data_IF_653298502832
#
_entry.id   IF_653298502832
#
_cell.length_a   1.000
_cell.length_b   1.000
_cell.length_c   1.000
_cell.angle_alpha   90.00
_cell.angle_beta   90.00
_cell.angle_gamma   90.00
#
_symmetry.space_group_name_H-M   'P 1'
#
loop_
_entity.id
_entity.type
_entity.pdbx_description
1 polymer ?
#
# COMPACT_ATOMS: atom_id res chain seq x y z
N UNK A 1 21.54 -9.15 1.95
CA UNK A 1 20.30 -9.13 0.78
C UNK A 1 20.85 -7.86 -0.09
N UNK A 2 21.12 -8.51 -0.98
CA UNK A 2 21.74 -7.14 -1.88
C UNK A 2 20.44 -6.37 -2.55
N UNK A 3 20.88 -5.04 -3.11
CA UNK A 3 19.61 -4.31 -3.63
C UNK A 3 18.86 -5.32 -4.65
N UNK A 4 19.72 -5.77 -5.55
CA UNK A 4 19.68 -6.17 -6.57
C UNK A 4 18.83 -7.56 -6.52
N UNK A 5 18.63 -8.28 -5.56
CA UNK A 5 17.99 -9.41 -5.35
C UNK A 5 16.44 -9.19 -5.00
N UNK A 6 16.21 -7.82 -4.51
CA UNK A 6 14.66 -7.54 -4.32
C UNK A 6 14.25 -6.47 -5.39
N UNK A 7 15.15 -6.38 -6.30
CA UNK A 7 14.65 -5.76 -7.69
C UNK A 7 14.07 -6.83 -8.56
N UNK A 8 14.64 -8.08 -8.30
CA UNK A 8 14.15 -9.38 -9.00
C UNK A 8 12.82 -9.61 -8.94
N UNK A 9 12.50 -9.96 -7.36
CA UNK A 9 11.18 -9.84 -7.05
C UNK A 9 10.41 -8.74 -7.77
N UNK A 10 11.25 -7.60 -7.79
CA UNK A 10 10.12 -6.49 -8.56
C UNK A 10 9.50 -6.93 -9.54
N UNK A 11 10.56 -7.61 -10.54
CA UNK A 11 10.88 -7.55 -11.81
C UNK A 11 9.40 -8.94 -11.89
N UNK A 12 10.08 -10.06 -11.03
CA UNK A 12 9.08 -11.49 -11.08
C UNK A 12 7.92 -10.85 -10.88
N UNK A 13 7.14 -9.82 -10.12
CA UNK A 13 5.55 -9.75 -10.02
C UNK A 13 5.14 -8.45 -10.98
N UNK A 14 5.94 -8.40 -12.13
CA UNK A 14 5.59 -8.00 -13.43
C UNK A 14 5.58 -6.35 -13.63
N UNK A 15 6.74 -5.85 -12.80
CA UNK A 15 6.88 -4.13 -13.00
C UNK A 15 7.60 -3.70 -14.10
N UNK A 16 7.15 -2.81 -14.73
CA UNK A 16 8.10 -1.99 -16.20
C UNK A 16 9.45 -1.48 -14.96
N UNK A 17 10.62 -1.41 -15.22
CA UNK A 17 11.46 -0.42 -15.24
C UNK A 17 11.89 0.42 -16.27
N UNK A 18 12.49 1.61 -15.51
CA UNK A 18 12.81 2.80 -15.99
C UNK A 18 14.03 3.02 -15.11
N UNK A 19 15.16 3.26 -16.07
CA UNK A 19 16.19 3.60 -15.67
C UNK A 19 16.96 4.80 -16.33
N UNK A 20 17.00 5.78 -15.16
CA UNK A 20 17.01 6.70 -15.56
C UNK A 20 18.92 7.40 -15.29
N UNK A 21 19.17 8.11 -16.23
CA UNK A 21 20.85 8.23 -16.25
C UNK A 21 21.57 7.37 -17.33
N UNK A 22 23.08 7.63 -17.15
CA UNK A 22 23.70 6.74 -18.03
C UNK A 22 23.66 5.27 -17.36
N UNK A 23 23.78 4.57 -18.29
CA UNK A 23 23.95 2.91 -17.75
C UNK A 23 24.34 2.49 -16.81
N UNK A 24 26.29 3.17 -16.87
CA UNK A 24 27.27 3.02 -16.13
C UNK A 24 26.63 3.21 -14.52
N UNK A 25 25.95 4.30 -14.53
CA UNK A 25 26.17 5.20 -13.15
C UNK A 25 24.37 5.56 -13.35
N UNK A 26 23.31 5.02 -12.89
CA UNK A 26 21.99 5.59 -13.18
C UNK A 26 21.86 6.37 -12.46
N UNK A 27 20.78 7.96 -12.31
CA UNK A 27 20.89 8.70 -11.20
C UNK A 27 19.66 7.94 -10.78
N UNK A 28 18.74 7.58 -11.10
CA UNK A 28 17.38 6.74 -10.42
C UNK A 28 17.36 5.17 -11.23
N UNK A 29 16.66 4.60 -10.20
CA UNK A 29 15.86 3.09 -11.01
C UNK A 29 14.23 3.64 -10.49
N UNK A 30 13.36 3.86 -11.69
CA UNK A 30 11.83 3.69 -11.30
C UNK A 30 11.86 2.61 -11.75
N UNK A 31 10.72 1.65 -10.68
CA UNK A 31 9.44 0.88 -11.28
C UNK A 31 7.98 1.00 -11.21
N UNK A 32 7.27 0.41 -12.12
CA UNK A 32 5.96 1.06 -12.32
C UNK A 32 5.10 -0.45 -12.32
N UNK A 33 4.00 -0.46 -11.89
CA UNK A 33 2.72 -1.58 -12.05
C UNK A 33 1.45 -0.79 -12.24
N UNK A 34 0.81 -0.55 -13.30
CA UNK A 34 0.08 -0.48 -14.00
C UNK A 34 -1.49 -1.41 -13.76
N UNK A 35 -1.89 -0.72 -12.53
CA UNK A 35 -3.55 -1.02 -12.56
C UNK A 35 -4.40 -0.59 -13.68
N UNK A 36 -5.73 -0.55 -13.04
CA UNK A 36 -6.80 0.30 -13.89
C UNK A 36 -6.67 1.41 -13.70
N UNK A 37 -7.43 1.61 -12.09
CA UNK A 37 -7.87 2.94 -11.60
C UNK A 37 -6.37 3.71 -10.86
N UNK A 38 -4.97 2.99 -10.72
CA UNK A 38 -3.80 3.13 -9.89
C UNK A 38 -2.15 2.69 -10.61
N UNK A 39 -1.55 3.33 -10.34
CA UNK A 39 -0.28 2.75 -10.50
C UNK A 39 0.49 2.68 -8.93
N UNK A 40 1.09 1.95 -8.86
CA UNK A 40 2.13 1.07 -7.65
C UNK A 40 3.68 1.38 -8.09
N UNK A 41 4.34 2.28 -7.58
CA UNK A 41 5.96 2.58 -7.65
C UNK A 41 6.71 2.80 -7.11
N UNK A 42 7.77 2.25 -7.14
CA UNK A 42 9.07 2.08 -6.51
C UNK A 42 10.27 2.84 -6.92
N UNK A 43 10.72 3.98 -6.36
CA UNK A 43 11.64 4.82 -6.85
C UNK A 43 12.50 4.73 -6.44
N UNK A 44 14.24 4.22 -6.69
CA UNK A 44 15.46 4.40 -5.98
C UNK A 44 16.29 5.43 -6.67
N UNK A 45 16.77 6.41 -5.74
CA UNK A 45 17.64 7.95 -6.23
C UNK A 45 19.03 7.16 -5.03
N UNK A 46 18.63 6.93 -4.31
CA UNK A 46 19.79 6.64 -3.14
C UNK A 46 19.44 5.16 -2.95
N UNK A 47 20.78 4.59 -2.79
CA UNK A 47 20.58 3.10 -2.20
C UNK A 47 20.65 2.78 -0.39
N UNK A 48 20.60 3.74 0.42
CA UNK A 48 20.03 4.05 1.63
C UNK A 48 18.73 4.50 1.70
N UNK A 49 17.98 4.95 0.63
CA UNK A 49 16.31 4.92 1.25
C UNK A 49 15.79 4.67 -0.26
N UNK A 50 14.57 3.82 -0.58
CA UNK A 50 13.88 3.85 -1.06
C UNK A 50 12.31 4.35 -1.02
N UNK A 51 12.08 4.68 -1.51
CA UNK A 51 10.08 5.10 -1.54
C UNK A 51 9.62 4.46 -2.68
N UNK A 52 8.54 3.75 -2.12
CA UNK A 52 7.13 3.01 -3.06
C UNK A 52 5.76 3.50 -2.77
N UNK A 53 4.91 3.73 -3.76
CA UNK A 53 4.00 4.71 -3.77
C UNK A 53 2.51 3.46 -4.17
N UNK A 54 1.29 3.87 -4.09
CA UNK A 54 0.19 4.18 -5.04
C UNK A 54 -0.32 4.85 -5.23
N UNK A 55 -0.66 5.79 -6.76
CA UNK A 55 -0.79 6.49 -7.37
C UNK A 55 -1.93 6.24 -7.98
N UNK A 56 -3.30 7.15 -7.68
CA UNK A 56 -4.39 7.37 -8.49
C UNK A 56 -4.24 8.03 -9.67
N UNK A 57 -5.06 7.41 -10.88
CA UNK A 57 -5.13 7.90 -12.00
C UNK A 57 -5.83 9.07 -12.17
N UNK A 58 -7.09 8.68 -11.51
CA UNK A 58 -7.60 10.07 -11.42
C UNK A 58 -8.56 10.49 -12.89
N UNK A 59 -8.64 9.49 -13.78
CA UNK A 59 -8.91 9.18 -15.12
C UNK A 59 -7.83 10.32 -16.06
N UNK A 60 -6.37 10.58 -15.74
CA UNK A 60 -5.86 11.35 -16.29
C UNK A 60 -4.28 10.02 -16.48
N UNK A 61 -3.25 10.39 -17.64
CA UNK A 61 -2.36 9.88 -17.18
C UNK A 61 -1.07 10.24 -15.87
N UNK A 62 -0.91 9.22 -15.62
CA UNK A 62 -0.12 9.47 -14.36
C UNK A 62 1.40 9.89 -15.07
N UNK A 63 2.42 10.81 -14.02
CA UNK A 63 3.53 11.10 -14.50
C UNK A 63 4.06 10.10 -13.87
N UNK A 64 4.94 9.34 -13.87
CA UNK A 64 5.87 8.44 -13.20
C UNK A 64 6.63 8.87 -12.14
N UNK A 65 7.41 9.82 -12.78
CA UNK A 65 8.21 10.23 -12.50
C UNK A 65 8.16 11.93 -11.47
N UNK A 66 7.19 12.22 -11.74
CA UNK A 66 6.65 13.54 -10.22
C UNK A 66 5.07 13.15 -10.02
N UNK A 67 4.91 12.53 -9.31
CA UNK A 67 3.66 12.18 -8.90
C UNK A 67 3.39 13.28 -8.21
N UNK A 68 1.68 13.85 -8.12
CA UNK A 68 1.64 15.20 -7.29
C UNK A 68 1.10 14.66 -6.11
N UNK A 69 0.21 12.91 -5.82
CA UNK A 69 -0.96 12.74 -4.88
C UNK A 69 -0.65 11.18 -5.08
N UNK A 70 -0.91 10.60 -3.98
CA UNK A 70 -0.43 9.32 -3.90
C UNK A 70 -1.97 8.78 -3.06
N UNK A 71 -2.10 7.60 -2.70
CA UNK A 71 -3.15 7.36 -1.49
C UNK A 71 -2.39 6.46 -0.75
N UNK A 72 -1.23 6.21 -0.69
CA UNK A 72 -0.54 5.22 0.00
C UNK A 72 1.21 5.51 -0.33
N UNK A 73 2.32 5.74 0.20
CA UNK A 73 3.65 5.67 0.30
C UNK A 73 4.59 5.48 1.43
N UNK A 74 5.30 4.54 1.55
CA UNK A 74 6.51 4.00 2.13
C UNK A 74 8.02 4.39 1.86
N UNK A 75 8.74 5.59 2.70
CA UNK A 75 10.09 5.58 2.68
C UNK A 75 10.57 4.77 3.72
N UNK A 76 12.08 4.36 3.08
CA UNK A 76 13.17 3.62 4.12
C UNK A 76 13.83 2.92 3.12
N UNK A 77 14.28 1.82 4.42
CA UNK A 77 15.74 0.87 3.71
C UNK A 77 15.23 0.43 2.90
N UNK A 78 16.00 0.01 1.70
CA UNK A 78 15.56 -0.69 0.48
C UNK A 78 14.55 -2.34 0.75
N UNK A 79 15.67 -2.84 1.73
CA UNK A 79 14.59 -4.14 2.23
C UNK A 79 12.72 -4.03 2.56
N UNK A 80 12.88 -2.98 3.76
CA UNK A 80 11.69 -2.51 4.23
C UNK A 80 10.57 -1.99 2.76
N UNK A 81 10.87 -1.04 2.25
CA UNK A 81 10.27 -0.65 1.12
C UNK A 81 9.82 -1.87 -0.24
N UNK A 82 10.92 -2.31 -0.35
CA UNK A 82 10.31 -3.33 -1.62
C UNK A 82 9.20 -3.99 -0.91
N UNK A 83 9.19 -4.20 0.52
CA UNK A 83 8.74 -5.56 0.94
C UNK A 83 7.04 -5.05 1.02
N UNK A 84 6.85 -3.60 1.81
CA UNK A 84 5.91 -2.88 1.98
C UNK A 84 4.59 -2.81 0.49
N UNK A 85 5.31 -2.39 -0.28
CA UNK A 85 5.31 -2.68 -1.44
C UNK A 85 4.27 -4.11 -2.35
N UNK A 86 5.02 -4.99 -2.02
CA UNK A 86 5.39 -6.45 -2.51
C UNK A 86 3.52 -6.98 -1.67
N UNK A 87 3.82 -6.53 -0.18
CA UNK A 87 2.49 -7.10 0.18
C UNK A 87 1.29 -6.22 0.34
N UNK A 88 1.29 -4.92 -0.43
CA UNK A 88 0.34 -3.80 -0.82
C UNK A 88 -0.45 -4.49 -1.69
N UNK A 89 -1.95 -4.64 -0.83
CA UNK A 89 -3.11 -5.19 -1.35
C UNK A 89 -3.56 -4.93 -2.62
N UNK A 90 -4.68 -5.75 -3.07
CA UNK A 90 -5.26 -5.30 -4.47
C UNK A 90 -5.43 -4.02 -4.08
N UNK A 91 -6.05 -3.39 -5.35
CA UNK A 91 -6.51 -2.03 -5.33
C UNK A 91 -8.29 -1.84 -5.18
N UNK A 92 -8.73 -2.79 -5.56
CA UNK A 92 -9.53 -3.36 -5.32
C UNK A 92 -10.22 -4.25 -3.83
N UNK A 93 -9.21 -4.61 -3.27
CA UNK A 93 -9.45 -4.75 -1.98
C UNK A 93 -10.20 -4.01 -1.10
N UNK A 94 -11.25 -4.49 -0.10
CA UNK A 94 -11.91 -3.61 1.18
C UNK A 94 -10.79 -2.25 1.93
N UNK A 95 -9.85 -3.03 2.15
CA UNK A 95 -8.98 -2.32 3.00
C UNK A 95 -7.84 -2.17 1.79
N UNK A 96 -8.05 -1.36 0.69
CA UNK A 96 -7.16 -0.73 -0.13
C UNK A 96 -7.08 0.51 -0.05
N UNK A 97 -5.36 1.67 0.22
CA UNK A 97 -5.65 2.78 0.92
C UNK A 97 -6.23 3.58 -0.27
N UNK A 98 -7.68 4.53 -0.11
CA UNK A 98 -8.31 5.64 -1.08
C UNK A 98 -7.86 6.61 -0.59
N UNK A 99 -7.13 7.00 0.42
CA UNK A 99 -7.69 8.49 0.17
C UNK A 99 -6.53 8.92 0.29
N UNK A 100 -6.40 10.14 -0.85
CA UNK A 100 -5.49 11.09 -1.22
C UNK A 100 -4.42 12.12 -0.13
N UNK A 101 -3.30 12.19 -0.87
CA UNK A 101 -2.31 13.43 -0.15
C UNK A 101 -1.24 13.32 -1.13
N UNK A 102 -0.58 14.20 -0.57
CA UNK A 102 0.46 15.19 -1.07
C UNK A 102 1.81 14.37 -1.53
N UNK A 103 2.12 14.01 -2.88
CA UNK A 103 3.27 12.57 -3.09
C UNK A 103 4.56 13.16 -2.09
N UNK A 104 5.11 12.53 -1.25
CA UNK A 104 6.76 12.46 -1.04
C UNK A 104 7.56 13.12 -2.03
N UNK A 105 8.02 14.06 -1.75
CA UNK A 105 9.21 14.77 -2.32
C UNK A 105 10.05 13.61 -3.10
N UNK A 106 11.10 13.03 -2.07
CA UNK A 106 11.92 11.78 -2.88
C UNK A 106 10.75 10.96 -3.93
N UNK A 107 9.79 11.08 -3.85
CA UNK A 107 9.10 10.16 -5.49
C UNK A 107 9.38 10.87 -6.90
N UNK A 108 10.23 12.62 -6.77
CA UNK A 108 10.33 13.42 -7.70
C UNK A 108 11.66 12.78 -8.29
N UNK A 109 12.12 12.55 -9.34
CA UNK A 109 13.15 12.26 -10.48
C UNK A 109 13.09 13.96 -11.35
N UNK A 110 14.03 14.89 -11.22
CA UNK A 110 14.04 15.42 -12.11
C UNK A 110 14.25 15.05 -13.19
N UNK A 111 13.83 16.28 -14.74
CA UNK A 111 14.18 15.54 -15.79
C UNK A 111 15.12 15.82 -16.43
N UNK A 112 16.18 16.70 -16.01
CA UNK A 112 17.82 16.80 -15.92
C UNK A 112 18.23 15.15 -16.09
N UNK A 113 18.01 14.18 -14.71
CA UNK A 113 18.32 13.14 -14.62
C UNK A 113 17.68 11.95 -14.50
N UNK A 114 16.82 12.18 -15.55
CA UNK A 114 15.71 11.15 -16.07
C UNK A 114 16.77 10.50 -18.07
N UNK A 115 17.32 11.36 -18.15
CA UNK A 115 17.85 11.40 -19.35
C UNK A 115 19.46 10.78 -19.65
N UNK A 116 19.91 9.85 -20.09
CA UNK A 116 19.56 8.85 -21.07
C UNK A 116 18.31 8.05 -20.45
N UNK A 117 17.49 7.61 -21.15
CA UNK A 117 16.38 6.66 -20.36
C UNK A 117 16.66 5.54 -21.03
N UNK A 118 16.72 4.31 -20.23
CA UNK A 118 16.18 2.89 -21.35
C UNK A 118 15.12 2.61 -20.28
N UNK A 119 13.96 2.10 -20.61
CA UNK A 119 12.88 1.56 -20.67
C UNK A 119 12.86 -0.42 -20.64
N UNK A 120 12.53 -1.16 -19.68
CA UNK A 120 12.56 -2.51 -19.67
C UNK A 120 11.11 -2.43 -19.33
N UNK A 121 9.74 -2.88 -20.28
CA UNK A 121 8.77 -3.80 -19.98
C UNK A 121 8.67 -4.81 -19.46
N UNK A 122 7.75 -5.16 -18.38
CA UNK A 122 7.69 -6.96 -18.15
C UNK A 122 7.63 -7.75 -19.18
N UNK A 123 8.05 -8.66 -18.47
CA UNK A 123 8.02 -10.08 -19.38
C UNK A 123 6.65 -10.01 -19.65
N UNK A 124 5.97 -10.81 -21.52
CA UNK A 124 4.65 -11.02 -21.38
C UNK A 124 4.22 -11.79 -20.14
N UNK A 125 4.92 -13.48 -19.88
CA UNK A 125 4.62 -13.98 -18.94
C UNK A 125 4.26 -13.57 -17.75
N UNK A 126 4.38 -12.33 -17.35
CA UNK A 126 4.86 -11.75 -16.19
C UNK A 126 4.05 -10.71 -15.60
N UNK A 127 3.09 -10.24 -16.85
CA UNK A 127 3.14 -8.71 -16.80
C UNK A 127 1.39 -8.45 -16.13
N UNK A 128 0.86 -10.02 -15.71
CA UNK A 128 -0.27 -10.13 -14.61
C UNK A 128 0.13 -10.82 -13.48
N UNK A 129 1.44 -11.01 -13.77
CA UNK A 129 1.64 -11.68 -12.20
C UNK A 129 0.87 -11.36 -10.89
N UNK A 130 1.09 -9.96 -10.32
CA UNK A 130 0.95 -9.19 -9.03
C UNK A 130 -0.58 -9.73 -8.97
N UNK A 131 -1.58 -9.31 -10.40
CA UNK A 131 -2.86 -9.46 -10.36
C UNK A 131 -3.45 -9.98 -10.38
N UNK A 132 -2.65 -11.42 -10.15
CA UNK A 132 -3.17 -13.22 -10.81
C UNK A 132 -3.00 -13.60 -8.95
N UNK A 133 -1.66 -12.70 -8.63
CA UNK A 133 -1.56 -13.04 -7.08
C UNK A 133 -2.07 -12.63 -6.07
N UNK A 134 -2.48 -11.74 -6.12
CA UNK A 134 -3.61 -10.74 -5.23
C UNK A 134 -4.71 -10.90 -5.35
N UNK A 135 -5.53 -11.13 -6.39
CA UNK A 135 -6.94 -11.58 -7.02
C UNK A 135 -7.13 -12.91 -6.04
N UNK A 136 -6.65 -14.02 -5.45
CA UNK A 136 -6.57 -15.12 -5.06
C UNK A 136 -7.17 -14.59 -3.43
N UNK A 137 -6.33 -13.60 -2.81
CA UNK A 137 -6.45 -12.78 -1.83
C UNK A 137 -8.03 -12.01 -1.59
N UNK A 138 -8.11 -11.58 -2.67
CA UNK A 138 -9.66 -10.74 -2.75
C UNK A 138 -10.76 -11.99 -2.47
N UNK A 139 -10.86 -12.67 -3.12
CA UNK A 139 -11.89 -13.88 -3.29
C UNK A 139 -11.87 -14.49 -1.79
N UNK A 140 -10.89 -14.67 -1.17
CA UNK A 140 -10.91 -15.54 -0.04
C UNK A 140 -11.85 -14.33 1.18
N UNK A 141 -11.13 -12.99 1.21
CA UNK A 141 -12.12 -11.98 1.93
C UNK A 141 -13.53 -12.14 1.75
N UNK A 142 -13.86 -11.84 0.06
CA UNK A 142 -15.14 -12.80 0.24
C UNK A 142 -15.99 -13.51 0.67
N UNK A 143 -15.12 -14.63 0.74
CA UNK A 143 -16.22 -15.90 0.97
C UNK A 143 -15.86 -15.50 2.77
N UNK A 144 -14.99 -15.70 3.32
CA UNK A 144 -15.25 -15.45 5.12
C UNK A 144 -16.09 -14.10 5.32
N UNK A 145 -16.92 -13.06 4.59
CA UNK A 145 -17.70 -12.35 5.11
C UNK A 145 -18.54 -13.06 4.68
N UNK A 146 -18.93 -13.78 4.14
CA UNK A 146 -20.26 -14.99 3.24
C UNK A 146 -21.02 -15.85 4.73
N UNK A 147 -19.41 -16.31 5.22
CA UNK A 147 -19.18 -17.23 6.24
C UNK A 147 -19.94 -16.42 7.44
N UNK A 148 -18.87 -15.48 7.96
CA UNK A 148 -19.69 -14.46 9.47
C UNK A 148 -20.82 -14.04 9.12
N UNK A 149 -21.45 -13.61 7.82
CA UNK A 149 -22.94 -13.38 8.23
C UNK A 149 -23.52 -14.54 7.65
N UNK A 150 -23.79 -15.34 7.93
CA UNK A 150 -24.22 -16.94 8.21
C UNK A 150 -24.11 -17.11 9.81
N UNK A 151 -23.10 -16.81 10.29
CA UNK A 151 -22.89 -17.46 11.50
C UNK A 151 -23.40 -16.48 12.44
N UNK A 152 -24.28 -14.95 12.02
CA UNK A 152 -24.35 -14.10 12.74
C UNK A 152 -25.89 -14.48 13.04
N UNK A 153 -26.41 -14.96 12.30
CA UNK A 153 -27.81 -15.98 13.05
C UNK A 153 -28.01 -15.95 14.28
N UNK A 154 -28.02 -15.32 15.39
CA UNK A 154 -28.68 -15.37 16.24
C UNK A 154 -29.43 -14.71 16.75
N UNK A 155 -30.95 -14.59 17.34
CA UNK A 155 -32.09 -13.96 17.36
C UNK A 155 -31.76 -12.77 18.21
N UNK A 156 -32.02 -11.59 17.68
CA UNK A 156 -31.89 -10.38 19.12
C UNK A 156 -32.30 -11.38 20.41
N UNK A 157 -30.90 -10.44 21.40
CA UNK A 157 -30.72 -11.13 22.59
C UNK A 157 -31.72 -9.74 23.07
N UNK A 158 -33.34 -10.16 23.65
CA UNK A 158 -33.87 -9.48 24.14
C UNK A 158 -33.44 -9.17 25.30
N UNK A 159 -33.86 -8.02 25.77
CA UNK A 159 -33.10 -6.74 27.06
C UNK A 159 -33.97 -7.11 27.63
N UNK A 160 -33.03 -7.67 28.98
CA UNK A 160 -33.35 -8.87 30.57
C UNK A 160 -33.18 -7.14 30.82
N UNK A 161 -33.83 -6.27 31.78
CA UNK A 161 -34.87 -5.04 32.44
C UNK A 161 -33.67 -5.41 33.73
N UNK A 162 -32.72 -4.43 34.00
CA UNK A 162 -32.56 -4.66 34.98
C UNK A 162 -33.06 -4.35 36.53
N UNK A 163 -32.64 -4.85 37.03
CA UNK A 163 -33.32 -4.62 38.95
C UNK A 163 -32.85 -3.39 40.01
N UNK A 164 -34.37 -2.78 40.25
CA UNK A 164 -34.31 -1.68 41.10
C UNK A 164 -33.36 -2.17 42.25
N UNK A 165 -32.02 -1.19 42.08
CA UNK A 165 -31.18 -1.42 43.12
C UNK A 165 -31.18 -0.44 44.39
N UNK A 166 -31.77 -0.17 45.02
CA UNK A 166 -31.74 1.04 46.28
C UNK A 166 -30.24 1.38 46.50
N UNK A 167 -30.08 2.54 46.80
CA UNK A 167 -29.33 3.15 47.41
C UNK A 167 -28.93 2.89 48.74
N UNK A 168 -28.01 2.97 49.44
CA UNK A 168 -28.03 3.25 50.87
C UNK A 168 -27.22 4.54 51.34
N UNK A 169 -27.47 5.05 51.99
CA UNK A 169 -27.82 6.60 52.44
C UNK A 169 -25.54 6.34 53.12
N UNK A 170 -24.98 8.00 52.67
CA UNK A 170 -23.90 7.86 53.30
C UNK A 170 -23.83 8.35 54.89
N UNK A 171 -22.41 7.47 54.71
CA UNK A 171 -22.01 7.61 56.18
C UNK A 171 -20.95 8.97 56.52
N UNK A 172 -21.93 9.45 57.75
CA UNK A 172 -21.02 10.71 58.53
C UNK A 172 -20.27 9.77 59.37
N UNK A 173 -18.87 10.61 59.52
CA UNK A 173 -17.71 9.96 60.74
C UNK A 173 -17.51 11.52 61.47
N UNK A 174 -17.13 11.67 62.56
CA UNK A 174 -17.00 13.47 63.13
C UNK A 174 -15.12 13.50 63.51
N UNK A 175 -15.20 14.72 63.90
CA UNK A 175 -14.81 15.02 64.46
C UNK A 175 -14.13 16.28 64.59
N UNK A 176 -14.69 17.01 65.98
CA UNK A 176 -13.99 18.97 66.40
C UNK A 176 -12.86 18.77 66.70
N UNK A 177 -12.57 19.72 67.41
CA UNK A 177 -12.41 19.86 68.71
C UNK A 177 -13.60 21.04 69.04
#
# INVERSE_FOLDING_TARGET
MVVEELLVDVVADGFALYCCGPKAAPNALVACYEWGECVDLLTVRDFDRVITARVPKQGRKVDIFAPEVVVWAYEGPPQCAVRALLALVHPAHPDAPTLGYSAPAGLRVPRAEQRPMTIRPPAPSRAGARAARLATAVGTHAVGLREQQKISGWPPVERVAAPDARLPAASRSPATP
#
